data_IF_760726485307
#
_entry.id   IF_760726485307
#
_cell.length_a   1.000
_cell.length_b   1.000
_cell.length_c   1.000
_cell.angle_alpha   90.00
_cell.angle_beta   90.00
_cell.angle_gamma   90.00
#
_symmetry.space_group_name_H-M   'P 1'
#
loop_
_entity.id
_entity.type
_entity.pdbx_description
1 polymer ?
#
# COMPACT_ATOMS: atom_id res chain seq x y z
N UNK A 1 -31.08 35.38 47.12
CA UNK A 1 -31.28 33.53 46.81
C UNK A 1 -29.66 33.67 45.86
N UNK A 2 -28.85 33.59 46.12
CA UNK A 2 -27.73 32.74 45.54
C UNK A 2 -28.05 31.52 45.01
N UNK A 3 -27.71 30.41 44.12
CA UNK A 3 -27.11 29.22 43.89
C UNK A 3 -27.74 28.60 42.62
N UNK A 4 -27.06 28.21 41.64
CA UNK A 4 -26.13 27.36 41.28
C UNK A 4 -25.60 27.41 39.82
N UNK A 5 -24.87 28.16 39.09
CA UNK A 5 -24.79 27.73 37.81
C UNK A 5 -23.45 26.57 37.20
N UNK A 6 -23.91 25.27 38.10
CA UNK A 6 -23.71 23.84 38.19
C UNK A 6 -22.92 23.39 36.86
N UNK A 7 -21.87 24.10 36.55
CA UNK A 7 -21.51 24.00 35.25
C UNK A 7 -21.70 22.48 34.82
N UNK A 8 -21.99 22.62 33.26
CA UNK A 8 -21.85 21.30 32.72
C UNK A 8 -20.76 21.77 31.58
N UNK A 9 -19.63 22.26 32.36
CA UNK A 9 -18.10 21.61 31.14
C UNK A 9 -17.98 20.28 31.54
N UNK A 10 -18.78 19.52 31.10
CA UNK A 10 -19.01 18.06 30.74
C UNK A 10 -17.47 18.05 29.42
N UNK A 11 -16.45 18.28 29.71
CA UNK A 11 -15.79 17.15 28.99
C UNK A 11 -16.49 16.27 27.87
N UNK A 12 -16.86 17.00 26.59
CA UNK A 12 -17.34 15.93 25.50
C UNK A 12 -15.76 15.77 25.38
N UNK A 13 -14.88 14.29 25.65
CA UNK A 13 -14.34 13.50 25.28
C UNK A 13 -13.88 13.97 23.39
N UNK A 14 -12.08 14.20 24.09
CA UNK A 14 -11.03 13.58 23.13
C UNK A 14 -11.67 12.18 22.68
N UNK A 15 -12.67 12.34 21.30
CA UNK A 15 -13.25 10.84 21.23
C UNK A 15 -11.80 10.40 20.61
N UNK A 16 -10.97 9.60 21.57
CA UNK A 16 -10.11 8.57 21.15
C UNK A 16 -10.63 7.97 19.40
N UNK A 17 -9.98 8.18 18.58
CA UNK A 17 -11.08 7.48 16.86
C UNK A 17 -11.32 6.26 17.62
N UNK A 18 -11.95 5.60 17.30
CA UNK A 18 -12.34 4.25 16.72
C UNK A 18 -11.24 3.80 15.96
N UNK A 19 -10.18 2.85 16.72
CA UNK A 19 -8.79 2.73 15.79
C UNK A 19 -8.75 2.10 14.79
N UNK A 20 -10.08 1.54 14.18
CA UNK A 20 -10.35 1.33 12.85
C UNK A 20 -10.04 2.53 11.64
N UNK A 21 -10.90 3.66 12.17
CA UNK A 21 -10.49 4.92 11.75
C UNK A 21 -9.45 5.22 11.67
N UNK A 22 -8.25 5.49 11.94
CA UNK A 22 -6.84 5.18 11.81
C UNK A 22 -6.32 4.67 10.81
N UNK A 23 -6.34 3.00 10.97
CA UNK A 23 -6.10 2.35 10.26
C UNK A 23 -6.21 2.65 8.34
N UNK A 24 -7.82 2.51 8.61
CA UNK A 24 -8.87 3.32 7.17
C UNK A 24 -7.82 4.25 6.60
N UNK A 25 -7.42 5.73 7.78
CA UNK A 25 -6.76 6.61 7.28
C UNK A 25 -5.07 6.13 7.00
N UNK A 26 -4.77 5.73 7.44
CA UNK A 26 -2.79 5.19 7.11
C UNK A 26 -2.95 4.57 6.06
N UNK A 27 -4.20 3.16 5.35
CA UNK A 27 -4.28 2.87 4.15
C UNK A 27 -4.54 3.73 3.09
N UNK A 28 -5.52 4.72 3.39
CA UNK A 28 -5.62 5.75 2.08
C UNK A 28 -4.45 6.50 1.84
N UNK A 29 -3.78 7.10 2.68
CA UNK A 29 -2.18 7.46 2.57
C UNK A 29 -1.19 7.16 2.26
N UNK A 30 -1.44 5.38 2.38
CA UNK A 30 -0.38 4.55 2.61
C UNK A 30 0.27 4.55 0.58
N UNK A 31 1.41 4.40 0.69
CA UNK A 31 2.92 4.69 -0.34
C UNK A 31 4.05 3.90 0.05
N UNK A 32 4.10 3.36 -1.30
CA UNK A 32 5.27 2.68 -1.36
C UNK A 32 6.88 3.25 -0.94
N UNK A 33 7.25 3.17 0.20
CA UNK A 33 8.75 3.66 0.31
C UNK A 33 9.62 3.75 -0.13
N UNK A 34 10.90 4.48 -0.98
CA UNK A 34 12.15 4.25 -1.29
C UNK A 34 12.95 3.05 -0.55
N UNK A 35 13.21 1.99 -1.34
CA UNK A 35 13.48 1.04 -0.71
C UNK A 35 13.14 -0.45 -0.38
N UNK A 36 11.69 0.24 0.15
CA UNK A 36 10.62 -1.03 0.28
C UNK A 36 10.27 -2.03 -0.78
N UNK A 37 10.17 -3.19 -0.03
CA UNK A 37 9.63 -4.28 -1.30
C UNK A 37 8.32 -4.25 -1.54
N UNK A 38 7.96 -4.83 -2.54
CA UNK A 38 6.41 -5.20 -2.89
C UNK A 38 5.95 -5.79 -1.99
N UNK A 39 6.65 -7.16 -1.25
CA UNK A 39 6.38 -8.35 -0.15
C UNK A 39 5.96 -7.03 0.90
N UNK A 40 7.00 -6.18 1.48
CA UNK A 40 6.40 -5.84 2.54
C UNK A 40 5.75 -4.50 2.77
N UNK A 41 5.24 -4.01 1.67
CA UNK A 41 4.06 -3.42 1.37
C UNK A 41 2.90 -4.05 1.07
N UNK A 42 2.78 -5.33 0.82
CA UNK A 42 1.61 -6.35 0.74
C UNK A 42 1.64 -6.66 1.88
N UNK A 43 2.20 -7.01 2.61
CA UNK A 43 2.13 -7.57 4.22
C UNK A 43 1.60 -6.23 5.04
N UNK A 44 2.29 -5.22 4.98
CA UNK A 44 1.93 -3.83 5.74
C UNK A 44 0.06 -3.55 5.15
N UNK A 45 -0.50 -3.52 3.88
CA UNK A 45 -1.87 -3.51 3.57
C UNK A 45 -2.17 -4.61 4.00
N UNK A 46 -2.02 -5.89 3.81
CA UNK A 46 -2.53 -6.89 4.67
C UNK A 46 -3.30 -6.39 6.41
N UNK A 47 -2.13 -6.39 6.65
CA UNK A 47 -1.85 -6.33 8.84
C UNK A 47 -2.95 -4.82 8.52
N UNK A 48 -2.56 -3.66 7.89
CA UNK A 48 -4.18 -2.63 7.91
C UNK A 48 -5.10 -3.05 7.51
N UNK A 49 -5.40 -3.97 6.51
CA UNK A 49 -7.24 -4.53 6.22
C UNK A 49 -7.63 -5.13 7.41
N UNK A 50 -6.64 -6.10 7.95
CA UNK A 50 -7.15 -6.80 9.46
C UNK A 50 -7.38 -5.93 10.34
N UNK A 51 -7.27 -4.98 10.31
CA UNK A 51 -7.63 -4.05 11.41
C UNK A 51 -8.23 -2.92 11.02
N UNK A 52 -8.42 -2.33 10.08
CA UNK A 52 -9.25 -1.60 9.50
C UNK A 52 -10.81 -2.08 9.29
N UNK A 53 -10.54 -2.90 8.94
CA UNK A 53 -12.04 -4.16 8.21
C UNK A 53 -12.14 -5.07 8.85
N UNK A 54 -12.12 -5.44 10.17
CA UNK A 54 -11.82 -6.50 10.77
C UNK A 54 -12.93 -7.53 10.54
N UNK A 55 -14.44 -6.87 10.76
CA UNK A 55 -15.58 -7.55 10.54
C UNK A 55 -16.37 -7.54 9.26
N UNK A 56 -15.41 -6.92 8.05
CA UNK A 56 -15.56 -7.76 6.52
C UNK A 56 -15.29 -8.97 6.37
N UNK A 57 -16.29 -9.95 5.44
CA UNK A 57 -16.18 -10.88 5.13
C UNK A 57 -14.49 -11.17 4.24
N UNK A 58 -14.01 -12.14 4.82
CA UNK A 58 -12.39 -12.09 4.05
C UNK A 58 -12.40 -12.30 2.31
N UNK A 59 -13.41 -12.12 1.42
CA UNK A 59 -13.32 -12.21 0.23
C UNK A 59 -13.48 -10.60 -0.21
N UNK A 60 -13.97 -9.85 0.50
CA UNK A 60 -14.06 -8.56 0.63
C UNK A 60 -13.21 -8.07 0.73
N UNK A 61 -12.52 -8.16 2.16
CA UNK A 61 -11.26 -7.71 2.20
C UNK A 61 -10.09 -8.27 1.52
N UNK A 62 -9.88 -9.09 1.00
CA UNK A 62 -9.00 -9.05 0.32
C UNK A 62 -8.81 -8.41 -1.59
N UNK A 63 -10.42 -8.13 -1.91
CA UNK A 63 -10.72 -7.40 -2.90
C UNK A 63 -10.02 -5.70 -2.63
N UNK A 64 -10.37 -5.05 -1.75
CA UNK A 64 -10.16 -3.83 -1.39
C UNK A 64 -8.65 -3.88 -0.98
N UNK A 65 -7.78 -4.65 -0.49
CA UNK A 65 -6.46 -5.25 -0.47
C UNK A 65 -5.86 -5.16 -1.39
N UNK A 66 -5.92 -6.04 -2.05
CA UNK A 66 -5.88 -5.85 -4.08
C UNK A 66 -5.33 -3.75 -4.22
N UNK A 67 -6.80 -3.52 -4.69
CA UNK A 67 -7.14 -2.38 -4.57
C UNK A 67 -5.73 -1.03 -4.13
N UNK A 68 -5.87 -0.94 -2.76
CA UNK A 68 -4.79 -0.34 -1.61
C UNK A 68 -3.50 -0.68 -2.21
N UNK A 69 -2.93 -1.85 -2.02
CA UNK A 69 -1.69 -2.26 -2.69
C UNK A 69 -1.46 -1.77 -4.45
N UNK A 70 -2.37 -2.30 -4.97
CA UNK A 70 -1.77 -1.07 -5.95
C UNK A 70 -1.79 0.43 -6.38
N UNK A 71 -2.86 0.77 -5.69
CA UNK A 71 -2.73 2.18 -5.64
C UNK A 71 -1.28 2.78 -5.21
N UNK A 72 -1.09 1.83 -3.77
CA UNK A 72 0.35 1.84 -2.87
C UNK A 72 1.68 2.16 -3.80
N UNK A 73 1.76 1.25 -4.74
CA UNK A 73 3.17 1.20 -5.55
C UNK A 73 3.51 2.81 -5.90
N UNK A 74 4.68 2.46 -6.08
CA UNK A 74 4.93 3.75 -6.09
C UNK A 74 5.55 4.16 -7.74
N UNK A 75 5.98 2.90 -8.04
CA UNK A 75 6.46 2.59 -9.48
C UNK A 75 5.25 2.81 -10.37
N UNK A 76 5.16 3.90 -11.34
CA UNK A 76 3.88 4.22 -11.93
C UNK A 76 3.65 2.77 -13.05
N UNK A 77 4.59 2.21 -14.11
CA UNK A 77 4.65 1.36 -14.68
C UNK A 77 4.25 0.04 -14.28
N UNK A 78 5.08 -0.30 -13.07
CA UNK A 78 4.38 -1.91 -12.54
C UNK A 78 3.05 -1.02 -11.70
N UNK A 79 2.40 -0.22 -11.22
CA UNK A 79 1.14 0.30 -10.57
C UNK A 79 0.38 -0.29 -12.09
N UNK A 80 0.35 0.70 -13.27
CA UNK A 80 -0.22 0.77 -14.52
C UNK A 80 -0.76 -0.98 -15.18
N UNK A 81 0.42 -1.62 -14.99
CA UNK A 81 0.73 -3.17 -15.57
C UNK A 81 -0.34 -3.65 -14.73
N UNK A 82 -0.17 -3.77 -13.31
CA UNK A 82 -0.87 -4.57 -12.15
C UNK A 82 -2.64 -4.04 -12.45
N UNK A 83 -2.88 -3.11 -12.35
CA UNK A 83 -3.95 -2.24 -12.71
C UNK A 83 -5.11 -2.89 -13.77
N UNK A 84 -3.65 -3.40 -15.20
CA UNK A 84 -4.43 -4.07 -15.94
C UNK A 84 -4.75 -5.38 -16.29
N UNK A 85 -3.87 -6.09 -14.86
CA UNK A 85 -4.13 -7.17 -15.03
C UNK A 85 -5.51 -7.63 -14.10
N UNK A 86 -6.01 -6.61 -13.18
CA UNK A 86 -7.55 -6.90 -12.52
C UNK A 86 -8.03 -7.89 -11.93
N UNK A 87 -6.64 -8.27 -10.94
CA UNK A 87 -6.77 -9.48 -10.15
C UNK A 87 -7.38 -9.25 -8.84
N UNK A 88 -8.14 -10.05 -8.77
CA UNK A 88 -9.41 -10.19 -7.00
C UNK A 88 -8.62 -10.29 -6.18
N UNK A 89 -7.78 -11.13 -5.45
CA UNK A 89 -6.99 -10.93 -4.63
C UNK A 89 -6.05 -10.82 -4.61
N UNK A 90 -5.31 -9.85 -3.22
CA UNK A 90 -3.87 -8.96 -3.03
C UNK A 90 -2.24 -10.31 -3.26
N UNK A 91 -2.85 -11.55 -2.88
CA UNK A 91 -1.66 -12.21 -3.56
C UNK A 91 -1.40 -12.32 -4.99
N UNK A 92 -2.46 -12.78 -6.03
CA UNK A 92 -1.71 -12.60 -7.07
C UNK A 92 -1.91 -10.88 -7.78
N UNK A 93 -2.34 -10.00 -7.66
CA UNK A 93 -1.59 -8.90 -7.75
C UNK A 93 -0.12 -8.77 -7.14
N UNK A 94 0.21 -8.97 -6.00
CA UNK A 94 1.67 -8.97 -5.84
C UNK A 94 2.75 -9.60 -6.69
N UNK A 95 1.94 -11.25 -6.62
CA UNK A 95 2.67 -12.21 -7.69
C UNK A 95 3.03 -11.39 -9.23
N UNK A 96 2.01 -11.12 -9.74
CA UNK A 96 2.05 -10.40 -10.95
C UNK A 96 3.11 -9.15 -10.62
N UNK A 97 2.52 -8.51 -9.90
CA UNK A 97 3.77 -6.67 -9.56
C UNK A 97 4.53 -7.28 -9.85
N UNK A 98 5.26 -8.49 -9.11
CA UNK A 98 7.07 -9.22 -8.80
C UNK A 98 7.72 -9.70 -10.36
N UNK A 99 6.51 -10.28 -10.72
CA UNK A 99 6.92 -10.86 -11.93
C UNK A 99 7.30 -9.88 -13.08
N UNK A 100 6.29 -8.92 -13.15
CA UNK A 100 6.29 -7.55 -14.07
C UNK A 100 7.94 -6.93 -13.77
N UNK A 101 7.86 -6.63 -12.26
CA UNK A 101 9.30 -5.84 -12.05
C UNK A 101 10.61 -6.42 -12.15
N UNK A 102 10.75 -7.89 -12.19
CA UNK A 102 11.68 -8.75 -12.40
C UNK A 102 11.48 -8.76 -14.10
N UNK A 103 10.69 -8.93 -14.62
CA UNK A 103 11.05 -8.80 -16.00
C UNK A 103 11.11 -7.55 -16.94
N UNK A 104 10.98 -6.55 -16.23
CA UNK A 104 11.16 -4.98 -16.89
C UNK A 104 12.85 -4.60 -17.05
N UNK A 105 13.07 -5.18 -15.12
CA UNK A 105 14.54 -5.32 -14.46
C UNK A 105 15.59 -6.01 -15.72
N UNK A 106 15.26 -6.92 -15.73
CA UNK A 106 15.60 -7.94 -17.11
C UNK A 106 16.02 -7.24 -18.07
N UNK A 107 15.11 -6.59 -18.61
CA UNK A 107 14.72 -5.60 -20.03
C UNK A 107 15.59 -5.07 -20.00
N UNK A 108 15.73 -3.95 -19.25
CA UNK A 108 16.58 -3.11 -18.75
C UNK A 108 17.71 -3.24 -18.67
N UNK A 109 18.22 -4.08 -18.11
CA UNK A 109 19.45 -4.72 -17.93
C UNK A 109 20.12 -5.31 -19.24
N UNK A 110 18.84 -5.86 -20.03
CA UNK A 110 19.47 -6.27 -21.32
C UNK A 110 20.41 -5.11 -22.15
N UNK A 111 19.02 -4.10 -22.04
CA UNK A 111 19.28 -2.80 -23.09
C UNK A 111 20.72 -2.02 -22.89
N UNK A 112 20.69 -1.82 -21.65
CA UNK A 112 21.81 -1.22 -20.82
C UNK A 112 23.53 -1.93 -21.01
N UNK A 113 23.24 -3.71 -20.97
CA UNK A 113 24.48 -3.93 -22.33
C UNK A 113 24.80 -4.20 -23.40
N UNK A 114 23.76 -4.11 -24.07
CA UNK A 114 23.92 -3.60 -25.81
C UNK A 114 24.15 -2.44 -25.79
N UNK A 115 24.04 -1.12 -25.42
CA UNK A 115 24.33 -0.36 -25.15
C UNK A 115 25.66 0.39 -25.02
N UNK A 116 26.62 -0.22 -23.98
CA UNK A 116 28.01 -0.19 -24.00
C UNK A 116 28.58 -1.47 -23.89
N UNK A 117 28.89 -2.02 -25.77
CA UNK A 117 29.54 -3.35 -26.21
C UNK A 117 31.16 -3.41 -25.38
N UNK A 118 32.07 -2.28 -25.17
CA UNK A 118 33.39 -1.92 -24.71
C UNK A 118 33.34 -1.11 -23.64
N UNK A 119 33.41 -1.95 -22.38
CA UNK A 119 33.80 -1.17 -21.57
C UNK A 119 35.16 -1.24 -20.76
N UNK A 120 35.56 -0.47 -22.45
CA UNK A 120 37.11 -0.11 -22.45
C UNK A 120 37.76 0.59 -21.48
N UNK A 121 38.22 0.17 -19.81
CA UNK A 121 39.65 0.70 -19.73
C UNK A 121 40.74 0.86 -20.32
N UNK A 122 40.85 2.08 -20.82
CA UNK A 122 41.81 2.94 -20.64
C UNK A 122 42.34 3.68 -20.07
N UNK A 123 43.22 3.33 -18.65
CA UNK A 123 43.80 4.48 -17.98
C UNK A 123 43.98 3.37 -16.94
#
# INVERSE_FOLDING_TARGET
MKRLIKGYVREERLRTPDLEHIYRAELKTRRQKPGESLQELAADVERLMSLAYAKCPLDVRECLASQYFVDAIRDEDTQHSTRLMNAKYLKSSLTYSMKYEAARNCFQDIQTRQINPDGGSYE
#
